data_IF_208171333918
#
_entry.id   IF_208171333918
#
_cell.length_a   1.000
_cell.length_b   1.000
_cell.length_c   1.000
_cell.angle_alpha   90.00
_cell.angle_beta   90.00
_cell.angle_gamma   90.00
#
_symmetry.space_group_name_H-M   'P 1'
#
loop_
_entity.id
_entity.type
_entity.pdbx_description
1 polymer ?
#
# COMPACT_ATOMS: atom_id res chain seq x y z
N UNK A 1 -3.28 -4.22 -22.68
CA UNK A 1 -2.66 -5.30 -22.91
C UNK A 1 -3.56 -6.42 -21.70
N UNK A 2 -4.34 -7.25 -21.95
CA UNK A 2 -4.70 -8.44 -20.81
C UNK A 2 -3.44 -9.55 -20.57
N UNK A 3 -3.41 -9.54 -19.15
CA UNK A 3 -2.43 -11.18 -19.05
C UNK A 3 -2.84 -11.64 -18.10
N UNK A 4 -2.65 -12.73 -17.49
CA UNK A 4 -2.85 -13.72 -16.44
C UNK A 4 -1.99 -13.63 -15.54
N UNK A 5 -2.36 -14.01 -14.16
CA UNK A 5 -1.79 -14.11 -12.98
C UNK A 5 -1.11 -15.55 -13.25
N UNK A 6 -0.51 -16.00 -12.04
CA UNK A 6 0.22 -17.49 -11.85
C UNK A 6 -1.67 -18.51 -10.98
N UNK A 7 -2.29 -17.65 -10.50
CA UNK A 7 -3.69 -17.69 -9.69
C UNK A 7 -4.85 -17.38 -10.72
N UNK A 8 -4.36 -17.19 -12.22
CA UNK A 8 -5.66 -17.78 -13.11
C UNK A 8 -6.64 -15.97 -12.98
N UNK A 9 -6.21 -15.01 -12.19
CA UNK A 9 -6.81 -13.73 -12.58
C UNK A 9 -6.00 -12.93 -13.82
N UNK A 10 -6.87 -12.56 -14.63
CA UNK A 10 -7.45 -11.53 -15.43
C UNK A 10 -6.30 -10.22 -14.97
N UNK A 11 -5.22 -9.37 -15.27
CA UNK A 11 -5.09 -8.14 -15.11
C UNK A 11 -4.72 -7.11 -16.23
N UNK A 12 -5.46 -5.88 -16.87
CA UNK A 12 -5.22 -4.95 -17.43
C UNK A 12 -4.28 -4.14 -17.55
N UNK A 13 -3.09 -4.19 -18.16
CA UNK A 13 -2.20 -3.31 -18.00
C UNK A 13 -2.58 -1.75 -18.32
N UNK A 14 -2.48 -1.00 -17.51
CA UNK A 14 -3.23 0.23 -17.27
C UNK A 14 -1.95 1.05 -16.81
N UNK A 15 -1.61 2.29 -17.84
CA UNK A 15 -0.15 3.13 -17.74
C UNK A 15 -1.12 4.41 -16.73
N UNK A 16 -0.18 4.95 -15.91
CA UNK A 16 -0.60 6.63 -15.59
C UNK A 16 -0.98 7.10 -15.64
N UNK A 17 -1.21 7.48 -17.41
CA UNK A 17 -1.40 8.68 -18.44
C UNK A 17 -2.91 8.02 -18.67
N UNK A 18 -3.55 6.83 -18.83
CA UNK A 18 -3.91 6.11 -19.35
C UNK A 18 -5.89 6.15 -18.20
N UNK A 19 -5.45 6.53 -16.43
CA UNK A 19 -6.39 6.47 -15.70
C UNK A 19 -6.20 7.69 -15.80
N UNK A 20 -7.61 8.02 -15.40
CA UNK A 20 -8.48 9.11 -14.41
C UNK A 20 -7.67 9.49 -13.39
N UNK A 21 -6.76 11.26 -13.52
CA UNK A 21 -6.09 11.67 -12.11
C UNK A 21 -6.93 11.98 -11.26
N UNK A 22 -8.30 12.28 -11.34
CA UNK A 22 -8.94 12.54 -9.93
C UNK A 22 -9.03 10.65 -9.63
N UNK A 23 -9.25 9.57 -10.27
CA UNK A 23 -9.13 8.60 -9.60
C UNK A 23 -8.38 8.11 -8.55
N UNK A 24 -7.04 8.58 -9.34
CA UNK A 24 -5.88 8.25 -8.55
C UNK A 24 -5.57 8.91 -7.40
N UNK A 25 -6.01 10.46 -8.01
CA UNK A 25 -5.89 11.30 -6.33
C UNK A 25 -6.64 11.10 -4.97
N UNK A 26 -7.59 10.51 -5.59
CA UNK A 26 -8.68 9.54 -4.26
C UNK A 26 -8.32 8.29 -4.04
N UNK A 27 -7.79 7.39 -4.78
CA UNK A 27 -7.16 6.37 -3.98
C UNK A 27 -6.24 6.70 -3.42
N UNK A 28 -4.64 7.63 -3.49
CA UNK A 28 -4.06 7.77 -2.77
C UNK A 28 -4.79 8.55 -1.64
N UNK A 29 -5.40 9.67 -1.39
CA UNK A 29 -6.14 10.05 -0.10
C UNK A 29 -6.65 9.27 0.37
N UNK A 30 -7.19 8.14 -0.25
CA UNK A 30 -7.77 6.89 0.82
C UNK A 30 -7.18 6.36 1.26
N UNK A 31 -6.38 5.21 0.55
CA UNK A 31 -5.35 4.63 1.35
C UNK A 31 -4.04 5.12 1.52
N UNK A 32 -3.33 6.04 1.09
CA UNK A 32 -2.44 6.88 1.56
C UNK A 32 -2.02 8.10 1.64
N UNK A 33 -2.88 9.08 2.60
CA UNK A 33 -2.87 10.37 2.04
C UNK A 33 -1.48 10.83 2.27
N UNK A 34 -0.54 10.79 2.45
CA UNK A 34 0.99 11.07 2.84
C UNK A 34 1.71 10.30 1.84
N UNK A 35 1.26 9.26 0.93
CA UNK A 35 2.21 8.61 0.02
C UNK A 35 3.18 9.38 -0.31
N UNK A 36 3.11 11.06 -0.67
CA UNK A 36 4.17 11.87 -1.92
C UNK A 36 5.65 12.04 -0.67
N UNK A 37 4.93 12.02 0.97
CA UNK A 37 6.10 12.41 2.33
C UNK A 37 6.99 11.11 2.43
N UNK A 38 6.21 9.73 2.67
CA UNK A 38 6.74 9.28 3.69
C UNK A 38 7.73 8.20 2.82
N UNK A 39 8.53 7.35 3.50
CA UNK A 39 9.60 6.47 2.78
C UNK A 39 9.45 5.23 2.80
N UNK A 40 7.78 4.72 2.17
CA UNK A 40 7.29 3.63 2.65
C UNK A 40 6.53 3.23 3.52
N UNK A 41 6.69 3.32 4.83
CA UNK A 41 5.64 3.38 5.91
C UNK A 41 5.93 4.58 6.55
N UNK A 42 4.22 4.83 7.31
CA UNK A 42 4.16 6.10 7.84
C UNK A 42 3.51 5.63 9.24
N UNK A 43 4.53 6.50 9.81
CA UNK A 43 4.40 6.50 11.19
C UNK A 43 3.28 6.97 12.47
N UNK A 44 2.76 8.20 11.27
CA UNK A 44 1.61 9.02 12.01
C UNK A 44 0.52 8.13 11.55
N UNK A 45 -0.07 7.87 10.59
CA UNK A 45 -0.86 6.84 10.06
C UNK A 45 -1.33 5.57 10.63
N UNK A 46 0.04 4.87 11.53
CA UNK A 46 0.01 3.69 11.87
C UNK A 46 -0.40 4.19 13.70
N UNK A 47 -0.06 4.78 13.73
CA UNK A 47 -0.49 5.50 15.25
C UNK A 47 -1.64 5.43 15.56
N UNK A 48 -2.49 6.65 14.59
CA UNK A 48 -3.96 6.80 14.31
C UNK A 48 -4.75 5.81 14.23
N UNK A 49 -3.91 5.02 13.45
CA UNK A 49 -5.06 3.44 13.46
C UNK A 49 -4.88 2.70 14.70
N UNK A 50 -4.00 2.60 15.41
CA UNK A 50 -3.47 1.99 16.39
C UNK A 50 -4.63 2.07 17.69
N UNK A 51 -4.62 3.78 17.68
CA UNK A 51 -5.39 4.45 18.56
C UNK A 51 -6.80 4.00 18.47
N UNK A 52 -7.37 4.45 17.13
CA UNK A 52 -8.34 4.00 16.72
C UNK A 52 -8.88 2.84 17.24
N UNK A 53 -7.94 1.36 16.68
CA UNK A 53 -7.99 -0.02 17.44
C UNK A 53 -8.45 0.07 18.88
N UNK A 54 -7.41 0.65 19.56
CA UNK A 54 -7.81 0.92 20.80
C UNK A 54 -8.77 1.24 21.77
N UNK A 55 -9.57 2.02 20.76
CA UNK A 55 -10.70 2.69 21.16
C UNK A 55 -12.07 2.05 20.83
N UNK A 56 -12.33 1.46 20.12
CA UNK A 56 -12.96 0.94 19.10
C UNK A 56 -13.36 -0.59 19.26
N UNK A 57 -12.35 -1.45 19.57
CA UNK A 57 -12.01 -3.02 19.89
C UNK A 57 -12.15 -3.64 18.48
N UNK A 58 -12.29 -2.54 17.05
CA UNK A 58 -12.04 -3.38 15.91
C UNK A 58 -10.97 -2.12 15.14
N UNK A 59 -10.95 -2.87 13.77
CA UNK A 59 -10.10 -2.31 12.61
C UNK A 59 -10.83 -1.19 12.29
N UNK A 60 -10.62 -0.18 12.58
CA UNK A 60 -11.84 1.21 11.77
C UNK A 60 -11.13 2.07 10.87
N UNK A 61 -9.69 1.68 10.72
CA UNK A 61 -8.87 2.55 9.64
C UNK A 61 -7.93 1.72 9.24
N UNK A 62 -7.28 2.19 8.18
CA UNK A 62 -6.23 1.08 7.49
C UNK A 62 -4.44 2.28 7.93
N UNK A 63 -4.21 0.97 8.15
CA UNK A 63 -2.53 1.74 8.91
C UNK A 63 -1.44 1.39 8.24
N UNK A 64 -1.56 0.69 6.34
CA UNK A 64 -0.98 0.10 5.45
C UNK A 64 -0.76 0.89 4.53
N UNK A 65 0.33 1.85 4.20
CA UNK A 65 0.99 2.90 2.62
C UNK A 65 0.56 1.77 1.44
N UNK A 66 0.36 2.42 0.73
CA UNK A 66 0.29 1.80 -1.01
C UNK A 66 1.49 0.85 -1.22
N UNK A 67 2.61 1.40 -0.79
CA UNK A 67 4.07 0.59 -0.70
C UNK A 67 4.11 -0.62 0.28
N UNK A 68 3.67 -0.81 1.58
CA UNK A 68 3.53 -1.88 2.27
C UNK A 68 2.64 -2.97 1.04
N UNK A 69 1.36 -2.52 0.72
CA UNK A 69 0.46 -3.46 -0.12
C UNK A 69 0.95 -3.94 -1.44
N UNK A 70 1.97 -2.96 -1.92
CA UNK A 70 3.08 -3.38 -3.46
C UNK A 70 3.95 -4.51 -2.44
N UNK A 71 4.53 -4.33 -1.71
CA UNK A 71 5.49 -4.97 -0.65
C UNK A 71 4.87 -6.48 -0.31
N UNK A 72 3.56 -6.32 -0.05
CA UNK A 72 2.65 -7.66 0.55
C UNK A 72 2.28 -8.36 -0.82
N UNK A 73 1.96 -7.59 -2.05
CA UNK A 73 2.43 -8.26 -3.57
C UNK A 73 2.70 -8.81 -4.05
N UNK A 74 3.98 -8.17 -3.73
CA UNK A 74 5.07 -8.85 -4.50
C UNK A 74 5.48 -10.52 -3.61
N UNK A 75 5.12 -10.04 -2.27
CA UNK A 75 6.02 -11.39 -1.43
C UNK A 75 5.41 -11.77 -0.48
N UNK A 76 3.81 -12.91 -0.60
CA UNK A 76 3.01 -12.47 -0.07
C UNK A 76 2.98 -13.62 1.49
N UNK A 77 2.54 -13.29 2.38
CA UNK A 77 2.76 -13.45 3.93
C UNK A 77 1.65 -13.86 4.50
N UNK A 78 1.61 -14.98 5.26
CA UNK A 78 0.37 -15.18 6.49
C UNK A 78 -0.06 -13.78 7.03
N UNK A 79 -1.17 -13.05 7.38
CA UNK A 79 -1.32 -12.00 7.77
C UNK A 79 -1.41 -12.08 9.63
N UNK A 80 -0.06 -11.66 10.23
CA UNK A 80 0.52 -11.50 11.11
C UNK A 80 0.84 -10.56 11.47
N UNK A 81 1.16 -9.99 12.45
CA UNK A 81 1.97 -8.66 13.11
C UNK A 81 3.57 -8.69 12.47
N UNK A 82 4.10 -10.09 12.82
CA UNK A 82 5.76 -10.26 12.10
C UNK A 82 5.35 -10.05 10.80
N UNK A 83 4.73 -10.44 10.03
CA UNK A 83 4.87 -10.52 8.57
C UNK A 83 4.32 -8.97 7.92
N UNK A 84 3.32 -8.02 8.78
CA UNK A 84 3.51 -6.83 8.56
C UNK A 84 4.98 -5.25 8.75
N UNK A 85 5.37 -6.12 9.99
CA UNK A 85 7.08 -5.94 10.06
C UNK A 85 7.82 -5.68 8.71
N UNK A 86 7.72 -7.27 7.91
CA UNK A 86 8.81 -7.16 6.99
C UNK A 86 8.08 -6.99 6.11
N UNK A 87 6.85 -6.37 5.74
CA UNK A 87 6.16 -5.59 4.76
C UNK A 87 6.83 -3.98 5.02
N UNK A 88 6.65 -3.44 6.09
CA UNK A 88 7.04 -2.53 6.48
C UNK A 88 8.75 -2.18 5.76
N UNK A 89 9.68 -3.15 6.37
CA UNK A 89 10.89 -3.09 5.54
C UNK A 89 11.09 -3.48 4.29
N UNK A 90 10.64 -4.45 3.66
CA UNK A 90 10.33 -4.34 2.49
C UNK A 90 9.75 -2.78 1.24
N UNK A 91 8.96 -2.54 2.20
CA UNK A 91 8.26 -1.11 1.65
C UNK A 91 9.42 0.02 1.35
N UNK A 92 9.98 0.25 2.60
CA UNK A 92 10.91 1.09 2.68
C UNK A 92 12.41 0.73 1.63
N UNK A 93 12.59 -0.64 1.27
CA UNK A 93 13.70 -1.11 0.08
C UNK A 93 13.17 -0.83 -1.12
N UNK A 94 11.96 -0.83 -1.44
CA UNK A 94 11.15 -0.70 -2.88
C UNK A 94 11.21 0.96 -3.03
N UNK A 95 10.97 1.84 -1.76
CA UNK A 95 10.84 3.10 -1.92
C UNK A 95 12.34 3.33 -2.14
N UNK A 96 13.42 2.88 -1.96
CA UNK A 96 15.03 3.25 -2.34
C UNK A 96 15.27 2.73 -3.29
N UNK A 97 14.81 2.20 -4.26
CA UNK A 97 14.66 1.54 -5.78
C UNK A 97 13.64 2.24 -6.67
N UNK A 98 12.82 2.73 -6.36
CA UNK A 98 11.62 2.82 -7.10
C UNK A 98 11.34 4.67 -6.88
N UNK A 99 10.77 5.49 -7.80
CA UNK A 99 10.30 6.73 -7.55
C UNK A 99 8.79 6.19 -7.30
N UNK A 100 8.31 7.49 -6.40
CA UNK A 100 6.58 7.41 -6.22
C UNK A 100 5.71 7.41 -7.46
N UNK A 101 5.82 7.54 -8.23
CA UNK A 101 5.34 7.33 -9.78
C UNK A 101 5.36 6.25 -10.38
N UNK A 102 6.46 5.32 -9.74
CA UNK A 102 6.89 3.77 -10.35
C UNK A 102 6.32 2.69 -9.23
N UNK A 103 6.20 3.36 -8.41
CA UNK A 103 5.15 2.90 -6.94
C UNK A 103 3.05 2.92 -7.42
#
# INVERSE_FOLDING_TARGET
MAFTTDGGRWRLAARLDEIDPEFLRRVVKIEDERFWFHPGFDPIALARASISFARAGRVTQGGSTITMQLARLLEPRPRTIPSKLIEIIRAIQIERRMSKREI
#
